data_IF_265002948557
#
_entry.id   IF_265002948557
#
_cell.length_a   1.000
_cell.length_b   1.000
_cell.length_c   1.000
_cell.angle_alpha   90.00
_cell.angle_beta   90.00
_cell.angle_gamma   90.00
#
_symmetry.space_group_name_H-M   'P 1'
#
loop_
_entity.id
_entity.type
_entity.pdbx_description
1 polymer ?
#
# COMPACT_ATOMS: atom_id res chain seq x y z
N UNK A 1 20.88 -8.14 9.17
CA UNK A 1 20.38 -6.33 9.77
C UNK A 1 19.33 -6.03 9.58
N UNK A 2 18.01 -5.49 9.78
CA UNK A 2 17.25 -5.40 9.47
C UNK A 2 17.20 -3.70 9.72
N UNK A 3 17.06 -2.94 8.49
CA UNK A 3 17.84 -0.98 8.35
C UNK A 3 16.42 -0.62 8.84
N UNK A 4 16.80 0.28 10.12
CA UNK A 4 14.96 0.68 10.07
C UNK A 4 15.52 1.65 9.23
N UNK A 5 14.14 2.21 8.32
CA UNK A 5 14.13 3.78 8.03
C UNK A 5 14.89 4.84 8.64
N UNK A 6 16.17 5.68 8.43
CA UNK A 6 16.54 6.88 9.20
C UNK A 6 15.39 7.79 9.19
N UNK A 7 15.24 8.07 10.47
CA UNK A 7 14.43 9.13 10.98
C UNK A 7 14.94 10.28 10.41
N UNK A 8 16.09 10.57 9.88
CA UNK A 8 16.79 12.00 9.23
C UNK A 8 16.11 11.46 7.42
N UNK A 9 15.71 12.83 7.35
CA UNK A 9 15.70 12.84 5.59
C UNK A 9 16.73 13.75 5.33
N UNK A 10 17.54 12.62 4.85
CA UNK A 10 18.73 13.01 4.01
C UNK A 10 18.83 13.69 2.45
N UNK A 11 19.30 14.88 2.02
CA UNK A 11 19.12 14.97 1.04
C UNK A 11 19.06 13.95 -0.13
N UNK A 12 19.97 12.85 -0.23
CA UNK A 12 19.95 12.18 -0.48
C UNK A 12 18.25 11.48 -0.87
N UNK A 13 17.63 11.00 -0.40
CA UNK A 13 16.66 10.36 0.00
C UNK A 13 15.54 11.12 -0.51
N UNK A 14 15.76 12.44 -0.46
CA UNK A 14 14.72 13.71 -0.83
C UNK A 14 14.72 13.38 -2.05
N UNK A 15 16.06 13.61 -3.01
CA UNK A 15 16.40 13.20 -4.34
C UNK A 15 15.77 11.87 -5.34
N UNK A 16 16.11 10.85 -4.41
CA UNK A 16 14.97 9.81 -4.70
C UNK A 16 13.89 9.97 -4.76
N UNK A 17 13.17 10.29 -3.81
CA UNK A 17 11.68 10.75 -4.12
C UNK A 17 11.39 12.53 -4.95
N UNK A 18 11.93 12.78 -4.82
CA UNK A 18 11.60 13.54 -6.63
C UNK A 18 11.61 13.26 -7.53
N UNK A 19 12.68 12.54 -7.83
CA UNK A 19 12.64 11.78 -9.03
C UNK A 19 11.54 10.51 -9.54
N UNK A 20 10.88 10.54 -8.02
CA UNK A 20 10.12 9.23 -7.90
C UNK A 20 8.46 10.14 -8.41
N UNK A 21 8.91 11.36 -7.98
CA UNK A 21 7.36 12.03 -8.10
C UNK A 21 7.15 12.57 -9.71
N UNK A 22 8.48 12.81 -10.31
CA UNK A 22 8.84 13.20 -11.55
C UNK A 22 8.30 12.04 -12.62
N UNK A 23 8.15 11.12 -12.01
CA UNK A 23 7.98 9.59 -13.13
C UNK A 23 6.93 9.37 -12.57
N UNK A 24 6.10 9.07 -11.64
CA UNK A 24 4.75 8.96 -11.32
C UNK A 24 4.06 10.13 -12.43
N UNK A 25 4.12 11.26 -11.84
CA UNK A 25 3.45 12.17 -13.13
C UNK A 25 3.81 12.60 -14.40
N UNK A 26 4.75 12.13 -14.96
CA UNK A 26 5.05 11.56 -16.19
C UNK A 26 3.90 10.82 -17.00
N UNK A 27 3.46 9.65 -16.15
CA UNK A 27 2.44 8.76 -16.42
C UNK A 27 0.95 9.24 -15.84
N UNK A 28 1.00 10.47 -15.69
CA UNK A 28 -0.60 10.64 -15.31
C UNK A 28 -0.81 10.03 -13.33
N UNK A 29 0.37 9.77 -12.77
CA UNK A 29 -0.27 9.66 -11.48
C UNK A 29 0.28 10.46 -10.61
N UNK A 30 -0.16 9.76 -9.17
CA UNK A 30 0.35 10.43 -8.04
C UNK A 30 0.92 9.77 -6.54
N UNK A 31 2.09 9.57 -5.96
CA UNK A 31 2.06 8.83 -5.05
C UNK A 31 0.97 9.08 -3.95
N UNK A 32 0.67 8.05 -3.27
CA UNK A 32 0.10 8.33 -2.17
C UNK A 32 0.98 7.46 -0.74
N UNK A 33 1.19 8.68 0.09
CA UNK A 33 1.74 8.57 1.31
C UNK A 33 1.95 6.96 2.18
N UNK A 34 2.75 5.92 2.25
CA UNK A 34 2.97 4.69 3.01
C UNK A 34 3.88 4.74 4.18
N UNK A 35 3.53 4.71 5.55
CA UNK A 35 4.51 3.97 6.04
C UNK A 35 6.06 3.64 6.05
N UNK A 36 6.86 4.26 5.92
CA UNK A 36 8.27 3.76 5.72
C UNK A 36 8.81 2.69 6.50
N UNK A 37 7.82 1.35 6.64
CA UNK A 37 8.24 0.42 7.29
C UNK A 37 8.67 -1.07 6.42
N UNK A 38 8.75 -2.46 7.18
CA UNK A 38 8.85 -3.47 6.44
C UNK A 38 7.48 -4.15 5.33
N UNK A 39 6.64 -3.65 6.03
CA UNK A 39 5.52 -3.68 5.40
C UNK A 39 4.69 -2.76 4.36
N UNK A 40 5.40 -1.80 3.89
CA UNK A 40 5.22 -0.77 2.65
C UNK A 40 4.59 -1.58 1.66
N UNK A 41 5.03 -2.90 1.08
CA UNK A 41 3.92 -3.14 -0.02
C UNK A 41 2.78 -3.45 0.57
N UNK A 42 2.19 -4.45 1.68
CA UNK A 42 1.32 -4.79 2.33
C UNK A 42 0.15 -3.56 2.48
N UNK A 43 0.88 -2.38 3.23
CA UNK A 43 -0.15 -1.15 3.17
C UNK A 43 -0.83 -0.68 1.50
N UNK A 44 0.41 -1.13 0.79
CA UNK A 44 -0.37 -0.88 -0.56
C UNK A 44 -1.61 -1.71 -1.06
N UNK A 45 -0.86 -2.88 -1.09
CA UNK A 45 -1.90 -3.85 -1.07
C UNK A 45 -3.62 -3.83 -0.36
N UNK A 46 -3.36 -3.47 0.89
CA UNK A 46 -4.45 -3.24 2.05
C UNK A 46 -5.05 -2.07 1.12
N UNK A 47 -4.16 -0.78 1.00
CA UNK A 47 -4.75 0.31 0.38
C UNK A 47 -5.77 0.49 -1.09
N UNK A 48 -5.15 -0.84 -2.01
CA UNK A 48 -6.23 -0.75 -3.17
C UNK A 48 -7.37 -1.98 -3.02
N UNK A 49 -7.04 -2.83 -1.88
CA UNK A 49 -7.63 -4.33 -1.48
C UNK A 49 -8.76 -3.80 -0.87
N UNK A 50 -8.44 -3.11 -0.03
CA UNK A 50 -9.58 -2.87 1.06
C UNK A 50 -11.27 -2.32 0.08
N UNK A 51 -11.04 -1.63 -0.52
CA UNK A 51 -12.80 -0.96 -1.24
C UNK A 51 -13.09 -2.32 -1.74
N UNK A 52 -12.27 -3.37 -2.05
CA UNK A 52 -12.90 -4.30 -3.01
C UNK A 52 -13.38 -5.80 -1.84
N UNK A 53 -12.96 -5.28 -0.85
CA UNK A 53 -13.61 -6.18 0.28
C UNK A 53 -13.17 -7.66 0.43
N UNK A 54 -11.74 -7.98 -0.02
CA UNK A 54 -11.42 -8.81 -0.80
C UNK A 54 -11.12 -10.34 0.48
N UNK A 55 -11.28 -9.83 1.85
CA UNK A 55 -10.63 -10.25 3.03
C UNK A 55 -12.31 -10.26 3.77
N UNK A 56 -12.90 -11.40 4.14
CA UNK A 56 -14.26 -11.29 4.79
C UNK A 56 -13.85 -10.86 6.08
N UNK A 57 -12.76 -11.10 6.70
CA UNK A 57 -12.51 -11.15 7.97
C UNK A 57 -11.44 -9.64 8.31
N UNK A 58 -11.65 -8.94 7.36
CA UNK A 58 -11.35 -7.63 7.82
C UNK A 58 -11.59 -7.11 9.60
N UNK A 59 -10.93 -7.03 10.30
CA UNK A 59 -11.45 -6.46 11.74
C UNK A 59 -12.52 -5.62 11.30
N UNK A 60 -13.42 -5.33 12.20
CA UNK A 60 -15.33 -4.63 12.13
C UNK A 60 -14.55 -3.21 12.10
N UNK A 61 -13.59 -2.94 13.41
CA UNK A 61 -13.29 -1.82 13.27
C UNK A 61 -12.22 -0.91 12.41
N UNK A 62 -11.99 -2.16 11.03
CA UNK A 62 -10.97 -1.51 10.22
C UNK A 62 -11.63 -0.44 9.37
N UNK A 63 -11.51 0.65 9.12
CA UNK A 63 -12.33 1.45 8.18
C UNK A 63 -11.26 1.97 7.02
N UNK A 64 -10.78 1.16 6.42
CA UNK A 64 -9.28 2.11 5.75
C UNK A 64 -9.48 3.32 5.02
N UNK A 65 -9.59 4.54 5.44
CA UNK A 65 -9.36 5.84 5.14
C UNK A 65 -8.27 6.07 4.48
N UNK A 66 -8.51 6.78 3.45
CA UNK A 66 -7.48 8.04 2.72
C UNK A 66 -6.65 8.59 3.46
N UNK A 67 -5.40 8.23 3.72
CA UNK A 67 -4.18 9.13 4.60
C UNK A 67 -4.20 10.18 3.88
N UNK A 68 -4.72 11.35 4.56
CA UNK A 68 -3.85 12.35 4.96
C UNK A 68 -3.26 12.58 6.28
N UNK A 69 -2.63 12.66 6.59
CA UNK A 69 -2.26 12.36 7.93
C UNK A 69 -3.46 13.47 8.94
N UNK A 70 -3.83 13.13 9.82
CA UNK A 70 -4.25 13.89 11.49
C UNK A 70 -4.55 12.80 12.16
N UNK A 71 -5.67 11.89 11.89
CA UNK A 71 -6.59 11.71 13.10
C UNK A 71 -6.38 10.08 13.51
N UNK A 72 -5.27 9.61 14.09
CA UNK A 72 -5.30 7.98 14.74
C UNK A 72 -5.34 6.99 13.98
N UNK A 73 -5.83 7.45 12.67
CA UNK A 73 -5.55 6.27 11.05
C UNK A 73 -4.72 5.56 10.76
N UNK A 74 -3.32 6.10 11.31
CA UNK A 74 -2.23 5.15 10.62
C UNK A 74 -2.55 3.97 11.30
N UNK A 75 -2.30 4.05 12.24
CA UNK A 75 -2.40 2.34 13.17
C UNK A 75 -3.33 1.44 12.66
N UNK A 76 -4.69 1.58 12.16
CA UNK A 76 -5.60 0.62 11.41
C UNK A 76 -4.93 -0.02 10.22
N UNK A 77 -4.06 0.96 9.48
CA UNK A 77 -3.88 0.37 8.15
C UNK A 77 -2.23 -0.60 9.01
N UNK A 78 -1.40 -0.17 10.00
CA UNK A 78 -0.27 -0.95 10.10
C UNK A 78 -1.35 -2.37 10.61
N UNK A 79 -2.24 -2.56 11.39
CA UNK A 79 -2.65 -3.64 11.88
C UNK A 79 -3.62 -3.76 10.38
N UNK A 80 -3.95 -3.50 9.43
CA UNK A 80 -4.56 -4.10 8.18
C UNK A 80 -3.01 -5.11 7.62
N UNK A 81 -2.11 -3.95 7.51
CA UNK A 81 -0.81 -4.69 6.95
C UNK A 81 -0.18 -5.95 7.69
N UNK A 82 -0.22 -6.08 8.87
CA UNK A 82 -0.06 -6.59 10.11
C UNK A 82 -0.98 -7.93 9.72
N UNK A 83 -2.23 -8.09 9.66
CA UNK A 83 -2.97 -8.79 9.46
C UNK A 83 -2.78 -9.60 8.03
N UNK A 84 -2.86 -9.00 7.51
CA UNK A 84 -2.37 -9.17 5.73
C UNK A 84 -1.25 -10.43 5.17
N UNK A 85 -0.28 -9.55 6.42
CA UNK A 85 1.03 -10.16 6.64
C UNK A 85 1.03 -11.77 7.06
N UNK A 86 0.28 -12.22 7.67
CA UNK A 86 0.41 -13.45 8.72
C UNK A 86 -1.06 -14.10 7.30
N UNK A 87 -2.06 -13.71 6.70
CA UNK A 87 -3.21 -14.29 6.23
C UNK A 87 -2.35 -14.59 4.33
N UNK A 88 -1.23 -13.64 4.28
CA UNK A 88 -0.76 -14.02 2.69
C UNK A 88 -0.14 -14.87 2.75
N UNK A 89 0.63 -14.67 3.92
CA UNK A 89 1.90 -16.01 4.34
C UNK A 89 1.15 -17.76 4.08
N UNK A 90 0.15 -17.55 5.32
CA UNK A 90 -0.68 -18.58 5.18
C UNK A 90 -1.05 -19.08 3.96
N UNK A 91 -1.26 -18.26 2.66
CA UNK A 91 -2.00 -18.69 1.64
C UNK A 91 -0.33 -19.29 0.76
N UNK A 92 0.61 -18.55 0.94
CA UNK A 92 1.84 -18.65 0.42
C UNK A 92 2.52 -19.85 0.58
N UNK A 93 2.30 -20.30 2.12
CA UNK A 93 2.99 -21.63 2.56
C UNK A 93 2.14 -23.25 2.27
N UNK A 94 0.44 -22.71 2.00
CA UNK A 94 -0.43 -23.58 1.59
C UNK A 94 0.24 -23.97 0.18
N UNK A 95 0.93 -23.15 -0.61
CA UNK A 95 0.91 -23.28 -2.22
C UNK A 95 2.12 -23.11 -2.59
N UNK A 96 3.63 -24.03 -0.89
CA UNK A 96 4.79 -23.70 -1.69
C UNK A 96 5.63 -23.96 -3.02
N UNK A 97 4.90 -25.47 -2.52
CA UNK A 97 5.64 -25.71 -4.15
C UNK A 97 5.64 -25.76 -5.19
N UNK A 98 3.99 -25.15 -5.44
CA UNK A 98 4.05 -24.32 -6.74
C UNK A 98 4.94 -23.25 -7.09
N UNK A 99 4.74 -22.33 -6.11
CA UNK A 99 5.47 -20.87 -5.94
C UNK A 99 7.22 -20.73 -6.55
N UNK A 100 7.55 -22.04 -5.43
CA UNK A 100 8.85 -22.28 -5.76
C UNK A 100 9.40 -22.62 -7.02
N UNK A 101 8.55 -23.68 -7.20
CA UNK A 101 8.88 -24.48 -8.65
C UNK A 101 8.55 -22.93 -9.81
N UNK A 102 7.57 -22.53 -9.98
CA UNK A 102 7.62 -21.21 -10.64
C UNK A 102 8.87 -20.50 -10.15
N UNK A 103 9.40 -19.62 -9.25
CA UNK A 103 10.55 -18.94 -8.89
C UNK A 103 12.09 -19.49 -9.23
N UNK A 104 11.68 -21.13 -9.23
CA UNK A 104 13.38 -21.55 -9.28
C UNK A 104 14.06 -21.70 -8.82
N UNK A 105 13.08 -21.83 -7.23
CA UNK A 105 13.87 -22.18 -6.03
C UNK A 105 14.21 -23.13 -5.60
N UNK A 106 14.49 -23.81 -4.37
CA UNK A 106 14.38 -24.21 -3.74
C UNK A 106 13.21 -24.22 -2.33
N UNK A 107 12.78 -25.40 -2.21
CA UNK A 107 11.20 -25.34 -1.07
C UNK A 107 11.56 -25.09 -0.53
N UNK A 108 12.56 -25.64 0.55
CA UNK A 108 12.73 -25.04 1.86
C UNK A 108 13.20 -23.38 2.04
N UNK A 109 14.25 -23.55 1.08
CA UNK A 109 14.72 -21.21 1.47
C UNK A 109 12.86 -20.90 0.72
N UNK A 110 12.37 -21.01 -0.15
CA UNK A 110 11.06 -20.30 0.53
C UNK A 110 10.14 -20.37 0.67
N UNK A 111 10.20 -21.54 1.87
CA UNK A 111 9.75 -21.85 3.24
C UNK A 111 10.10 -21.12 4.30
N UNK A 112 10.96 -20.61 4.49
CA UNK A 112 11.98 -20.11 5.77
C UNK A 112 11.38 -18.89 5.19
N UNK A 113 11.94 -18.22 3.65
CA UNK A 113 11.46 -16.53 3.34
C UNK A 113 10.24 -16.56 4.00
N UNK A 114 9.33 -17.48 3.31
CA UNK A 114 7.68 -17.02 4.09
C UNK A 114 7.64 -16.48 5.48
N UNK A 115 8.20 -18.04 5.89
CA UNK A 115 7.94 -18.26 7.19
C UNK A 115 8.56 -16.64 8.45
N UNK A 116 9.63 -16.59 7.70
CA UNK A 116 10.81 -15.10 8.24
C UNK A 116 9.85 -13.76 7.79
N UNK A 117 9.43 -13.89 6.64
CA UNK A 117 8.29 -12.60 5.78
C UNK A 117 7.10 -12.35 7.32
N UNK A 118 6.50 -13.81 7.29
CA UNK A 118 5.08 -13.67 8.30
C UNK A 118 5.40 -13.03 10.00
N UNK A 119 6.85 -13.77 10.51
CA UNK A 119 7.00 -13.82 11.89
C UNK A 119 7.94 -12.44 11.91
N UNK A 120 8.47 -11.59 11.08
CA UNK A 120 9.15 -10.41 11.41
C UNK A 120 8.55 -9.59 10.96
N UNK A 121 7.96 -8.46 11.56
CA UNK A 121 7.15 -7.03 11.07
C UNK A 121 7.81 -6.16 10.16
N UNK A 122 9.26 -6.32 10.11
CA UNK A 122 10.22 -5.40 9.55
C UNK A 122 11.11 -6.02 8.23
N UNK A 123 10.52 -7.48 8.22
CA UNK A 123 11.00 -7.76 6.94
C UNK A 123 10.24 -7.39 5.66
N UNK A 124 10.75 -6.73 4.54
CA UNK A 124 10.71 -6.42 3.76
C UNK A 124 10.29 -7.78 2.66
N UNK A 125 9.27 -7.02 2.15
CA UNK A 125 8.92 -7.71 0.53
C UNK A 125 9.84 -7.77 -0.57
N UNK A 126 9.93 -9.20 -1.01
CA UNK A 126 10.87 -9.18 -2.19
C UNK A 126 10.03 -10.21 -3.48
N UNK A 127 10.58 -10.58 -4.57
CA UNK A 127 9.93 -11.05 -5.46
C UNK A 127 9.20 -12.33 -5.13
N UNK A 128 9.30 -12.78 -3.91
CA UNK A 128 8.59 -14.03 -3.35
C UNK A 128 7.37 -13.81 -3.15
N UNK A 129 7.08 -12.73 -1.98
CA UNK A 129 6.16 -12.20 -1.82
C UNK A 129 5.12 -11.35 -2.90
N UNK A 130 5.87 -10.63 -3.23
CA UNK A 130 5.05 -9.93 -5.08
C UNK A 130 3.96 -11.20 -5.82
N UNK A 131 4.73 -12.31 -6.09
CA UNK A 131 4.11 -13.38 -6.78
C UNK A 131 3.13 -14.29 -5.99
N UNK A 132 3.17 -14.43 -4.58
CA UNK A 132 2.34 -14.57 -3.24
C UNK A 132 0.88 -13.50 -3.81
N UNK A 133 1.32 -12.16 -3.65
CA UNK A 133 0.00 -11.39 -3.63
C UNK A 133 -0.42 -11.15 -5.22
N UNK A 134 -0.30 -11.65 -6.25
CA UNK A 134 -0.53 -11.49 -7.05
C UNK A 134 -1.08 -12.83 -7.52
N UNK A 135 -0.97 -13.93 -6.86
CA UNK A 135 -1.55 -14.71 -6.97
C UNK A 135 -2.82 -14.88 -6.60
N UNK A 136 -2.82 -14.60 -4.92
CA UNK A 136 -4.00 -14.18 -3.78
C UNK A 136 -5.34 -13.94 -4.16
N UNK A 137 -4.99 -12.62 -4.69
CA UNK A 137 -5.23 -11.18 -5.27
C UNK A 137 -6.20 -11.67 -6.57
N UNK A 138 -5.57 -12.49 -7.44
CA UNK A 138 -5.50 -12.41 -9.07
C UNK A 138 -5.41 -10.99 -9.19
N UNK A 139 -4.02 -9.91 -8.95
CA UNK A 139 -3.56 -8.90 -9.74
C UNK A 139 -2.40 -9.14 -10.38
N UNK A 140 -2.60 -8.25 -11.55
CA UNK A 140 -0.93 -7.83 -11.86
C UNK A 140 -0.26 -6.67 -11.37
N UNK A 141 1.14 -6.79 -10.48
CA UNK A 141 1.00 -5.69 -10.27
C UNK A 141 2.25 -5.28 -11.28
N UNK A 142 2.23 -3.88 -11.61
CA UNK A 142 3.11 -3.15 -12.60
C UNK A 142 3.63 -2.10 -11.61
N UNK A 143 5.08 -2.18 -11.46
CA UNK A 143 5.79 -1.53 -10.45
C UNK A 143 6.72 -0.25 -11.39
N UNK A 144 6.68 1.25 -11.08
CA UNK A 144 7.44 2.31 -11.59
C UNK A 144 8.27 2.58 -10.67
N UNK A 145 9.50 2.85 -11.34
CA UNK A 145 10.89 2.61 -10.86
C UNK A 145 11.13 4.37 -10.62
N UNK A 146 11.94 4.70 -9.92
CA UNK A 146 12.69 5.96 -9.42
C UNK A 146 14.15 5.78 -10.46
N UNK A 147 14.35 5.00 -11.32
CA UNK A 147 15.36 4.62 -12.09
C UNK A 147 14.97 3.97 -13.67
N UNK A 148 15.01 5.22 -14.79
CA UNK A 148 14.66 4.59 -16.13
C UNK A 148 15.04 3.48 -16.50
N UNK A 149 16.44 3.26 -16.30
CA UNK A 149 17.32 2.15 -16.54
C UNK A 149 16.88 0.78 -15.43
N UNK A 150 16.29 0.90 -14.86
CA UNK A 150 15.70 -0.42 -14.02
C UNK A 150 14.29 -0.60 -14.60
N UNK A 151 13.89 -1.48 -15.52
CA UNK A 151 12.82 -1.86 -15.68
C UNK A 151 12.29 -3.27 -15.23
N UNK A 152 10.94 -3.01 -14.73
CA UNK A 152 10.64 -4.13 -13.72
C UNK A 152 9.34 -4.93 -14.97
N UNK A 153 9.76 -6.48 -14.90
CA UNK A 153 8.81 -6.99 -15.45
C UNK A 153 7.05 -6.85 -14.50
N UNK A 154 5.91 -6.56 -15.25
CA UNK A 154 4.84 -6.98 -14.48
C UNK A 154 4.74 -8.67 -14.17
N UNK A 155 4.21 -8.30 -12.67
CA UNK A 155 4.11 -9.35 -11.80
C UNK A 155 3.00 -10.10 -11.55
N UNK A 156 2.99 -11.25 -12.17
CA UNK A 156 1.38 -11.61 -12.95
C UNK A 156 1.02 -12.94 -11.77
N UNK A 157 -0.02 -12.98 -11.58
CA UNK A 157 -0.24 -14.17 -10.81
C UNK A 157 -0.13 -15.51 -11.24
N UNK A 158 0.53 -17.01 -10.60
CA UNK A 158 0.86 -18.26 -10.63
C UNK A 158 0.08 -18.77 -11.42
N UNK A 159 0.08 -19.43 -12.64
CA UNK A 159 -1.16 -20.18 -13.02
C UNK A 159 -1.72 -21.53 -12.28
N UNK A 160 -2.54 -21.67 -11.79
CA UNK A 160 -3.34 -23.00 -11.35
C UNK A 160 -3.16 -22.41 -9.85
N UNK A 161 -2.80 -21.50 -8.77
CA UNK A 161 -3.20 -21.08 -7.92
C UNK A 161 -4.36 -20.60 -7.95
N UNK A 162 -4.75 -20.64 -6.67
CA UNK A 162 -6.75 -20.15 -6.56
C UNK A 162 -6.66 -19.14 -6.04
N UNK A 163 -7.58 -17.44 -6.22
CA UNK A 163 -7.43 -16.56 -5.44
C UNK A 163 -8.97 -16.43 -4.82
N UNK A 164 -8.37 -15.46 -3.44
CA UNK A 164 -9.21 -15.24 -2.63
C UNK A 164 -10.29 -14.18 -2.86
N UNK A 165 -10.07 -13.27 -3.83
CA UNK A 165 -10.62 -12.09 -4.83
C UNK A 165 -11.20 -13.08 -6.06
N UNK A 166 -12.92 -12.73 -5.82
CA UNK A 166 -13.77 -12.98 -6.99
C UNK A 166 -14.24 -11.95 -8.12
N UNK A 167 -14.30 -12.28 -9.11
CA UNK A 167 -13.51 -11.56 -10.81
C UNK A 167 -12.52 -11.32 -11.47
N UNK A 168 -12.54 -10.27 -12.04
CA UNK A 168 -11.59 -10.73 -13.27
C UNK A 168 -10.00 -10.00 -12.88
N UNK A 169 -8.79 -10.53 -13.24
CA UNK A 169 -7.65 -9.62 -13.10
C UNK A 169 -7.69 -8.41 -13.45
N UNK A 170 -6.95 -7.82 -12.22
CA UNK A 170 -7.00 -6.49 -12.27
C UNK A 170 -5.52 -5.95 -12.11
N UNK A 171 -5.10 -4.66 -12.79
CA UNK A 171 -3.64 -4.22 -12.64
C UNK A 171 -3.66 -3.02 -12.15
N UNK A 172 -2.72 -3.26 -10.86
CA UNK A 172 -2.25 -2.43 -9.40
C UNK A 172 -1.32 -1.85 -9.69
N UNK A 173 -0.89 -0.89 -10.11
CA UNK A 173 0.49 -0.03 -10.27
C UNK A 173 1.17 0.32 -9.09
N UNK A 174 1.58 0.08 -8.92
CA UNK A 174 2.52 1.04 -7.58
C UNK A 174 4.00 1.51 -7.77
N UNK A 175 4.84 2.68 -7.29
CA UNK A 175 5.86 3.06 -7.16
C UNK A 175 6.82 2.33 -6.43
N UNK A 176 7.95 2.45 -7.28
CA UNK A 176 9.24 1.57 -6.27
C UNK A 176 10.45 2.53 -5.91
N UNK A 177 10.68 2.57 -4.81
CA UNK A 177 12.01 3.30 -4.88
C UNK A 177 13.15 2.25 -4.76
N UNK A 178 14.35 2.35 -5.99
CA UNK A 178 15.08 1.46 -5.82
C UNK A 178 16.15 1.83 -4.40
N UNK A 179 16.59 0.58 -4.17
CA UNK A 179 17.48 0.59 -2.60
C UNK A 179 18.63 1.72 -3.32
N UNK A 180 19.56 2.53 -2.66
CA UNK A 180 20.64 3.25 -2.84
C UNK A 180 21.18 3.22 -1.64
N UNK A 181 22.80 3.47 -1.35
CA UNK A 181 23.26 3.48 -0.59
C UNK A 181 22.98 3.94 0.99
N UNK A 182 22.67 2.78 1.74
CA UNK A 182 22.07 2.93 3.24
C UNK A 182 20.71 2.96 3.22
N UNK A 183 19.98 3.22 1.78
CA UNK A 183 18.17 3.67 1.90
C UNK A 183 17.91 2.16 1.30
N UNK A 184 17.41 0.98 2.08
CA UNK A 184 15.96 -0.09 1.99
C UNK A 184 15.28 0.51 0.61
N UNK A 185 14.57 -0.22 0.00
CA UNK A 185 13.66 -0.40 -1.27
C UNK A 185 12.49 -0.12 -0.55
N UNK A 186 11.51 0.63 -1.24
CA UNK A 186 10.18 1.41 -0.81
C UNK A 186 9.24 1.15 -1.59
N UNK A 187 7.84 0.58 -1.35
CA UNK A 187 7.04 0.56 -2.54
C UNK A 187 6.13 1.79 -2.32
N UNK A 188 5.70 2.59 -3.03
CA UNK A 188 4.55 3.56 -3.06
C UNK A 188 3.04 3.36 -3.77
N UNK A 189 2.09 3.72 -3.39
CA UNK A 189 1.07 3.32 -3.84
C UNK A 189 0.85 4.48 -4.87
N UNK A 190 -0.10 4.31 -6.02
CA UNK A 190 -0.27 5.45 -6.73
C UNK A 190 -1.90 5.43 -6.78
N UNK A 191 -2.37 6.51 -7.59
CA UNK A 191 -3.78 7.37 -7.81
C UNK A 191 -3.70 7.60 -9.54
N UNK A 192 -4.46 7.75 -9.98
CA UNK A 192 -4.61 8.67 -11.29
C UNK A 192 -4.94 10.25 -11.07
N UNK A 193 -3.79 11.06 -11.50
CA UNK A 193 -3.80 12.31 -11.58
C UNK A 193 -5.24 12.99 -12.09
N UNK A 194 -6.64 12.86 -11.51
CA UNK A 194 -7.45 13.05 -11.81
C UNK A 194 -7.92 14.84 -12.07
N UNK A 195 -7.77 15.19 -13.27
CA UNK A 195 -7.96 16.82 -14.18
C UNK A 195 -8.33 17.16 -12.98
N UNK A 196 -7.86 18.47 -12.60
CA UNK A 196 -8.78 19.54 -11.21
C UNK A 196 -9.55 20.14 -11.98
N UNK A 197 -10.74 20.33 -12.31
CA UNK A 197 -11.62 21.02 -12.45
C UNK A 197 -12.60 20.49 -11.29
N UNK A 198 -12.84 21.50 -10.10
CA UNK A 198 -14.40 21.79 -9.69
C UNK A 198 -14.03 21.58 -7.94
N UNK A 199 -12.80 21.00 -7.42
CA UNK A 199 -12.56 21.07 -5.95
C UNK A 199 -11.64 22.27 -5.85
N UNK A 200 -12.57 23.05 -4.27
CA UNK A 200 -11.54 23.53 -4.04
C UNK A 200 -10.10 23.69 -3.91
N UNK A 201 -9.12 24.27 -4.06
CA UNK A 201 -7.27 24.11 -4.41
C UNK A 201 -7.25 24.12 -2.69
N UNK A 202 -7.61 22.85 -2.27
CA UNK A 202 -6.61 22.49 -0.82
C UNK A 202 -5.14 22.09 -1.68
N UNK A 203 -4.38 23.05 -1.32
CA UNK A 203 -2.90 22.79 -1.33
C UNK A 203 -2.53 21.79 -0.06
N UNK A 204 -2.81 20.62 0.04
CA UNK A 204 -2.99 20.12 1.01
C UNK A 204 -2.99 18.53 0.31
N UNK A 205 -2.97 18.43 -1.63
CA UNK A 205 -2.52 17.36 -2.52
C UNK A 205 -0.75 17.40 -2.34
N UNK A 206 -0.03 17.08 -1.26
CA UNK A 206 1.61 17.24 -1.37
C UNK A 206 1.16 16.77 0.25
N UNK A 207 1.53 16.04 0.93
CA UNK A 207 1.84 15.35 1.84
C UNK A 207 3.36 15.78 1.88
N UNK A 208 4.06 16.89 2.20
CA UNK A 208 5.51 16.83 2.66
C UNK A 208 5.90 15.70 3.42
N UNK A 209 6.32 14.88 2.97
CA UNK A 209 7.28 14.30 3.95
C UNK A 209 7.99 14.36 5.21
N UNK A 210 7.86 15.54 5.52
CA UNK A 210 8.32 16.24 6.38
C UNK A 210 7.27 15.96 7.77
N UNK A 211 7.81 15.69 9.04
CA UNK A 211 7.28 14.99 10.05
C UNK A 211 6.59 16.26 10.59
N UNK A 212 5.96 15.52 11.29
CA UNK A 212 4.81 16.34 12.31
C UNK A 212 4.63 17.72 12.81
N UNK A 213 3.53 18.14 11.81
CA UNK A 213 2.96 19.55 12.03
C UNK A 213 1.76 19.34 13.02
N UNK A 214 2.02 20.26 14.74
CA UNK A 214 1.36 19.80 15.63
C UNK A 214 0.02 21.41 14.60
N UNK A 215 -1.41 20.73 14.81
CA UNK A 215 -2.49 20.94 14.23
C UNK A 215 -3.48 21.07 15.38
N UNK A 216 -3.14 22.07 16.61
CA UNK A 216 -4.12 22.76 17.46
C UNK A 216 -5.27 23.32 16.62
N UNK A 217 -6.51 23.21 17.86
CA UNK A 217 -7.88 23.90 17.07
C UNK A 217 -7.50 25.63 16.82
N UNK A 218 -7.76 26.16 16.11
CA UNK A 218 -7.77 27.72 15.65
C UNK A 218 -8.24 28.38 17.17
N UNK A 219 -7.30 29.17 17.48
CA UNK A 219 -8.08 29.87 18.48
C UNK A 219 -8.56 31.21 17.54
N UNK A 220 -9.93 31.32 17.99
CA UNK A 220 -10.72 32.24 17.51
C UNK A 220 -11.51 32.15 16.64
N UNK A 221 -12.40 31.59 16.43
CA UNK A 221 -13.97 31.63 15.91
C UNK A 221 -14.86 31.50 16.61
N UNK A 222 -15.60 32.69 16.83
CA UNK A 222 -17.15 32.48 17.75
C UNK A 222 -18.06 31.30 17.50
N UNK A 223 -18.35 31.01 18.61
CA UNK A 223 -19.73 30.07 18.48
C UNK A 223 -20.66 31.01 18.17
N UNK A 224 -21.01 30.54 17.22
CA UNK A 224 -22.80 30.78 16.89
C UNK A 224 -23.87 29.48 16.52
N UNK A 225 -24.75 29.27 17.58
CA UNK A 225 -25.40 28.16 17.61
C UNK A 225 -26.36 28.06 16.45
N UNK A 226 -26.45 26.68 15.82
CA UNK A 226 -27.74 26.68 16.02
C UNK A 226 -27.57 24.79 14.56
N UNK A 227 -28.65 24.16 15.48
CA UNK A 227 -29.30 22.73 15.03
C UNK A 227 -29.09 21.36 14.40
N UNK A 228 -28.39 20.55 15.58
CA UNK A 228 -28.96 18.91 15.37
C UNK A 228 -29.76 18.52 13.98
N UNK A 229 -28.99 18.08 12.83
CA UNK A 229 -29.92 16.95 11.89
C UNK A 229 -29.05 16.01 11.87
N UNK A 230 -29.94 15.13 12.39
CA UNK A 230 -29.50 14.03 12.20
C UNK A 230 -29.39 13.06 11.21
N UNK A 231 -28.20 12.40 10.26
CA UNK A 231 -28.22 12.12 9.49
C UNK A 231 -29.79 10.70 9.02
N UNK A 232 -30.50 10.60 8.14
CA UNK A 232 -31.11 10.00 7.70
C UNK A 232 -30.38 8.65 6.74
N UNK A 233 -30.75 7.36 7.10
CA UNK A 233 -30.16 6.59 6.20
C UNK A 233 -31.24 6.15 4.99
N UNK A 234 -30.08 6.05 3.60
CA UNK A 234 -30.81 5.78 2.53
C UNK A 234 -31.44 4.76 2.38
N UNK A 235 -32.82 4.48 1.58
CA UNK A 235 -33.42 3.41 1.92
C UNK A 235 -32.52 2.44 0.13
N UNK A 236 -32.47 0.87 0.57
CA UNK A 236 -32.69 0.20 -0.22
C UNK A 236 -33.02 -0.02 -1.50
N UNK A 237 -33.03 -0.04 -2.65
CA UNK A 237 -33.28 -0.34 -3.51
C UNK A 237 -33.75 -1.82 -3.90
N UNK A 238 -34.72 -2.51 -3.79
CA UNK A 238 -35.09 -4.03 -4.75
C UNK A 238 -35.35 -3.56 -6.18
N UNK A 239 -34.59 -4.02 -6.84
CA UNK A 239 -35.57 -4.73 -7.76
C UNK A 239 -35.65 -6.26 -8.45
N UNK A 240 -36.49 -6.30 -9.00
CA UNK A 240 -37.10 -7.78 -9.12
C UNK A 240 -36.60 -8.24 -10.58
#
# INVERSE_FOLDING_TARGET
>A
MAMTAPDLITPELDMQRAKMEDQLVQMGLVGVGMPPDGSCLLHCIVYEMYPLQCLREYPAGMTVVNVGAADGMAPRRVAAAQFLRIKLMDYALQHVTALSGFLMQDEEDVRERYETFRDMPDEQATTAELYAVASMFNVELVLISNDESFQIDPVLPVVGLPSVREGPRRTVTLGYLIPADGLAGHYICTREQRGQVGMPQNSFVGGSYRGSITIGPPKNMSCGASNTRRFERIPEQRVE
#
